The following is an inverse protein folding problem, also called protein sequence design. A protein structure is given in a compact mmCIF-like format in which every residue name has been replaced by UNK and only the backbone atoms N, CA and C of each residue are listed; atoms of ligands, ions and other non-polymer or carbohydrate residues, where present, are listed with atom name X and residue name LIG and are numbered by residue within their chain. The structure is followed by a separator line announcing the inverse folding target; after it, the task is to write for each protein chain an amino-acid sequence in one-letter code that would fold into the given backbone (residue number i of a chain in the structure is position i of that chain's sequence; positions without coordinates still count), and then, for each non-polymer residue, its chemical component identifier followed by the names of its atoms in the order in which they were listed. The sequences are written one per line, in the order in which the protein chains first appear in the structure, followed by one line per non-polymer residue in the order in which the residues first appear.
data_IF_952698860215
#
_entry.id   IF_952698860215
#
_cell.length_a   1.000
_cell.length_b   1.000
_cell.length_c   1.000
_cell.angle_alpha   90.00
_cell.angle_beta   90.00
_cell.angle_gamma   90.00
#
_symmetry.space_group_name_H-M   'P 1'
#
loop_
_entity.id
_entity.type
_entity.pdbx_description
1 polymer ?
#
# COMPACT_ATOMS: atom_id res chain seq x y z
N UNK A 1 -16.93 19.47 37.45
CA UNK A 1 -15.61 18.60 37.14
C UNK A 1 -15.89 18.94 35.90
N UNK A 2 -15.46 19.66 35.13
CA UNK A 2 -15.17 19.69 33.64
C UNK A 2 -14.47 18.77 32.91
N UNK A 3 -14.86 18.13 32.21
CA UNK A 3 -14.54 17.32 31.29
C UNK A 3 -13.43 17.77 30.06
N UNK A 4 -12.53 17.71 29.82
CA UNK A 4 -11.36 18.47 29.03
C UNK A 4 -12.18 17.84 27.53
N UNK A 5 -12.63 19.00 26.87
CA UNK A 5 -12.31 18.32 25.39
C UNK A 5 -11.52 17.68 24.49
N UNK A 6 -11.48 16.44 24.48
CA UNK A 6 -10.13 16.18 23.27
C UNK A 6 -10.29 16.87 22.44
N UNK A 7 -9.05 17.44 21.93
CA UNK A 7 -9.11 18.06 21.08
C UNK A 7 -8.48 17.00 19.88
N UNK A 8 -9.28 16.51 19.43
CA UNK A 8 -8.71 15.51 18.53
C UNK A 8 -7.85 15.91 17.82
N UNK A 9 -6.90 14.86 16.90
CA UNK A 9 -5.77 15.22 16.36
C UNK A 9 -5.79 16.64 15.28
N UNK A 10 -6.63 16.95 14.73
CA UNK A 10 -6.49 17.39 13.60
C UNK A 10 -6.78 19.09 14.44
N UNK A 11 -7.17 19.61 15.92
CA UNK A 11 -7.03 21.09 16.41
C UNK A 11 -5.79 20.76 17.12
N UNK A 12 -5.21 20.42 17.15
CA UNK A 12 -3.91 20.29 17.39
C UNK A 12 -2.98 21.19 16.30
N UNK A 13 -2.59 21.01 15.04
CA UNK A 13 -1.94 21.63 14.53
C UNK A 13 -2.54 22.68 13.68
N UNK A 14 -3.73 23.16 14.55
CA UNK A 14 -4.55 24.86 14.11
C UNK A 14 -3.62 26.14 14.29
N UNK A 15 -2.77 25.57 15.12
CA UNK A 15 -1.72 27.05 15.56
C UNK A 15 -0.08 26.82 14.84
N UNK A 16 -0.02 25.84 13.68
CA UNK A 16 1.28 25.24 13.29
C UNK A 16 1.34 25.80 11.81
N UNK A 17 2.15 25.73 11.58
CA UNK A 17 2.33 26.59 9.92
C UNK A 17 3.71 25.76 9.22
N UNK A 18 2.87 25.08 8.04
CA UNK A 18 4.27 24.80 7.17
C UNK A 18 5.60 25.23 7.13
N UNK A 19 6.47 24.39 7.77
CA UNK A 19 8.36 24.75 7.50
C UNK A 19 8.92 24.07 6.06
N UNK A 20 7.74 22.90 5.55
CA UNK A 20 8.92 22.41 4.30
C UNK A 20 7.94 21.22 4.33
N UNK A 21 7.77 20.88 2.54
CA UNK A 21 7.12 19.78 2.48
C UNK A 21 7.77 18.53 1.65
N UNK A 22 7.68 17.08 2.02
CA UNK A 22 8.39 16.19 1.29
C UNK A 22 7.72 15.14 0.55
N UNK A 23 8.22 15.03 -0.19
CA UNK A 23 7.53 13.31 -1.10
C UNK A 23 7.33 12.56 -0.44
N UNK A 24 8.26 12.24 0.79
CA UNK A 24 8.80 10.79 1.55
C UNK A 24 9.02 11.54 3.04
N UNK A 25 8.28 10.27 4.08
CA UNK A 25 8.32 10.56 5.46
C UNK A 25 10.12 10.60 5.74
N UNK A 26 11.04 9.85 5.00
CA UNK A 26 12.19 9.60 5.44
C UNK A 26 12.93 11.52 5.02
N UNK A 27 12.58 11.75 4.10
CA UNK A 27 13.21 13.38 3.89
C UNK A 27 12.58 14.34 5.22
N UNK A 28 10.95 14.40 5.30
CA UNK A 28 10.66 14.87 6.65
C UNK A 28 11.17 14.61 7.79
N UNK A 29 11.20 13.31 8.49
CA UNK A 29 12.23 13.14 9.41
C UNK A 29 13.50 13.54 9.60
N UNK A 30 14.56 13.71 8.28
CA UNK A 30 15.24 14.41 8.48
C UNK A 30 15.46 15.52 8.42
N UNK A 31 14.60 16.53 8.32
CA UNK A 31 14.30 17.56 8.82
C UNK A 31 14.18 18.20 10.37
N UNK A 32 13.30 17.29 10.72
CA UNK A 32 12.75 17.14 12.58
C UNK A 32 14.42 17.18 12.86
N UNK A 33 14.97 15.64 12.82
CA UNK A 33 16.49 15.60 13.15
C UNK A 33 17.35 16.52 13.07
N UNK A 34 17.30 17.55 11.85
CA UNK A 34 18.24 18.67 11.72
C UNK A 34 18.11 19.67 12.79
N UNK A 35 16.31 20.32 13.10
CA UNK A 35 16.12 20.86 14.09
C UNK A 35 16.30 20.44 15.29
N UNK A 36 16.28 18.89 16.04
CA UNK A 36 16.99 18.44 16.97
C UNK A 36 18.36 18.81 16.99
N UNK A 37 18.99 18.40 15.82
CA UNK A 37 20.80 18.57 16.40
C UNK A 37 21.25 20.30 16.40
N UNK A 38 20.24 21.15 16.16
CA UNK A 38 20.51 22.68 16.24
C UNK A 38 19.82 22.85 17.53
N UNK A 39 19.63 22.26 18.36
CA UNK A 39 19.07 22.71 19.72
C UNK A 39 17.23 22.71 19.63
N UNK A 40 16.59 22.81 18.41
CA UNK A 40 15.50 23.68 18.73
C UNK A 40 14.03 22.61 19.25
N UNK A 41 13.62 23.03 20.10
CA UNK A 41 12.25 22.20 20.51
C UNK A 41 11.30 21.60 19.56
N UNK A 42 11.46 20.28 19.41
CA UNK A 42 10.67 19.42 18.94
C UNK A 42 9.59 19.03 18.90
N UNK A 43 9.04 19.25 20.17
CA UNK A 43 7.82 19.12 21.50
C UNK A 43 6.88 20.22 20.14
N UNK A 44 7.37 21.31 19.37
CA UNK A 44 6.64 22.28 18.83
C UNK A 44 6.29 22.04 17.20
N UNK A 45 6.37 20.45 17.09
CA UNK A 45 7.04 20.17 15.67
C UNK A 45 6.13 18.91 15.49
N UNK A 46 5.34 19.13 13.84
CA UNK A 46 4.50 17.95 13.59
C UNK A 46 4.66 17.25 12.14
N UNK A 47 4.56 16.32 12.10
CA UNK A 47 5.04 15.66 10.41
C UNK A 47 3.06 15.04 10.29
N UNK A 48 2.40 15.78 9.20
CA UNK A 48 1.40 15.75 8.64
C UNK A 48 1.47 15.30 7.08
N UNK A 49 0.88 13.67 7.02
CA UNK A 49 1.07 13.24 5.75
C UNK A 49 -0.53 14.25 5.04
N UNK A 50 -0.13 14.86 4.19
CA UNK A 50 -1.28 15.36 3.04
C UNK A 50 -1.59 14.39 2.03
N UNK A 51 -3.10 15.03 0.90
CA UNK A 51 -3.24 14.16 0.21
C UNK A 51 -3.11 12.42 0.08
N UNK A 52 -3.91 12.19 0.83
CA UNK A 52 -4.36 10.49 1.61
C UNK A 52 -4.84 9.93 0.55
N UNK A 53 -4.05 9.33 -0.30
CA UNK A 53 -4.89 8.40 -1.68
C UNK A 53 -5.05 6.65 -0.68
N UNK A 54 -6.00 6.13 -0.98
CA UNK A 54 -6.32 4.98 -0.72
C UNK A 54 -6.22 4.24 -2.13
N UNK A 55 -4.94 3.45 -1.92
CA UNK A 55 -4.77 2.86 -2.77
C UNK A 55 -5.46 1.53 -2.81
N UNK A 56 -5.71 0.67 -3.73
CA UNK A 56 -6.31 -0.81 -3.84
C UNK A 56 -5.24 -1.76 -4.25
N UNK A 57 -4.58 -2.28 -3.71
CA UNK A 57 -3.84 -3.35 -4.57
C UNK A 57 -4.27 -4.90 -4.69
N UNK A 58 -4.77 -4.86 -6.04
CA UNK A 58 -5.01 -5.63 -6.68
C UNK A 58 -3.91 -6.87 -6.26
N UNK A 59 -4.21 -7.60 -5.43
CA UNK A 59 -3.62 -8.75 -5.22
C UNK A 59 -4.08 -10.29 -5.59
N UNK A 60 -4.75 -10.44 -6.56
CA UNK A 60 -5.33 -11.57 -7.46
C UNK A 60 -6.51 -11.96 -6.86
N UNK A 61 -6.62 -13.44 -7.32
CA UNK A 61 -8.09 -14.17 -6.89
C UNK A 61 -7.40 -14.92 -5.45
N UNK A 62 -8.40 -14.82 -4.91
CA UNK A 62 -8.01 -15.28 -4.04
C UNK A 62 -9.09 -16.59 -3.46
N UNK A 63 -8.69 -17.33 -3.90
CA UNK A 63 -9.27 -19.14 -4.38
C UNK A 63 -10.21 -19.10 -3.08
N UNK A 64 -11.00 -20.11 -2.41
CA UNK A 64 -11.37 -20.75 -1.23
C UNK A 64 -10.12 -21.92 -0.88
N UNK A 65 -9.38 -22.21 -2.02
CA UNK A 65 -8.35 -23.47 -1.88
C UNK A 65 -7.37 -22.37 -0.94
N UNK A 66 -7.05 -21.67 -1.46
CA UNK A 66 -5.77 -20.53 -0.37
C UNK A 66 -6.38 -20.60 1.00
N UNK A 67 -7.17 -19.93 1.01
CA UNK A 67 -8.04 -19.98 2.04
C UNK A 67 -7.78 -20.58 3.37
N UNK A 68 -8.62 -21.71 2.89
CA UNK A 68 -8.70 -23.35 3.51
C UNK A 68 -6.66 -23.44 3.77
N UNK A 69 -5.83 -23.38 3.21
CA UNK A 69 -4.95 -23.72 2.94
C UNK A 69 -4.20 -22.78 3.99
N UNK A 70 -4.39 -21.50 4.05
CA UNK A 70 -4.03 -20.55 5.29
C UNK A 70 -4.12 -20.77 6.93
N UNK A 71 -5.85 -21.15 6.86
CA UNK A 71 -6.24 -21.69 7.90
C UNK A 71 -5.79 -22.92 8.02
N UNK A 72 -5.39 -23.65 7.02
CA UNK A 72 -4.75 -25.16 7.98
C UNK A 72 -3.34 -24.92 8.62
N UNK A 73 -2.51 -24.10 8.22
CA UNK A 73 -0.99 -23.84 8.38
C UNK A 73 -1.23 -23.24 9.48
N UNK A 74 -2.44 -22.54 10.05
CA UNK A 74 -2.08 -21.72 11.10
C UNK A 74 -2.92 -22.83 12.16
N UNK A 75 -3.76 -23.69 11.93
CA UNK A 75 -3.85 -24.86 12.80
C UNK A 75 -3.31 -25.40 12.61
N UNK A 76 -2.04 -25.91 11.83
CA UNK A 76 -1.51 -27.05 12.44
C UNK A 76 -0.11 -26.37 12.97
N UNK A 77 -0.18 -25.45 12.95
CA UNK A 77 1.01 -24.56 14.32
C UNK A 77 0.39 -24.60 15.40
N UNK A 78 -0.54 -24.22 15.82
CA UNK A 78 -1.76 -24.41 17.25
C UNK A 78 -1.38 -25.85 17.85
N UNK A 79 -1.79 -26.82 16.53
CA UNK A 79 -1.79 -28.44 16.87
C UNK A 79 -0.72 -28.65 17.37
N UNK A 80 0.45 -28.19 16.69
CA UNK A 80 1.66 -28.34 17.10
C UNK A 80 2.06 -28.48 18.54
N UNK A 81 1.30 -27.09 18.94
CA UNK A 81 1.47 -26.38 20.62
C UNK A 81 1.31 -26.85 21.16
N UNK A 82 -0.30 -27.50 21.31
CA UNK A 82 -1.34 -28.21 21.80
C UNK A 82 -0.42 -29.66 21.96
N UNK A 83 -0.11 -30.49 20.86
CA UNK A 83 0.22 -31.69 20.33
C UNK A 83 1.66 -31.81 21.47
N UNK A 84 2.73 -30.96 21.82
CA UNK A 84 3.35 -30.54 22.06
C UNK A 84 3.57 -30.43 23.31
N UNK A 85 2.60 -29.81 23.97
CA UNK A 85 2.29 -30.06 25.19
C UNK A 85 1.37 -31.03 26.00
N UNK A 86 0.38 -31.68 25.41
CA UNK A 86 -0.68 -32.87 25.54
C UNK A 86 0.54 -34.32 25.17
N UNK A 87 1.50 -34.21 24.60
CA UNK A 87 2.75 -34.70 24.72
C UNK A 87 3.68 -35.38 25.57
N UNK A 88 3.69 -34.17 26.65
CA UNK A 88 4.14 -33.94 28.24
C UNK A 88 4.11 -34.64 28.62
N UNK A 89 2.70 -34.90 29.23
CA UNK A 89 2.12 -36.24 29.75
C UNK A 89 2.21 -37.20 29.24
N UNK A 90 2.64 -37.85 28.17
CA UNK A 90 3.02 -39.36 27.86
C UNK A 90 4.04 -40.28 28.50
N UNK A 91 4.27 -41.72 28.50
CA UNK A 91 5.02 -42.11 29.28
C UNK A 91 5.94 -43.16 28.20
N UNK A 92 5.41 -42.95 27.04
CA UNK A 92 6.46 -43.47 25.71
C UNK A 92 6.46 -42.23 24.81
N UNK A 93 7.52 -42.39 24.09
CA UNK A 93 8.13 -41.64 23.24
C UNK A 93 7.39 -41.90 22.11
N UNK A 94 6.86 -42.83 21.65
CA UNK A 94 5.91 -43.85 20.75
C UNK A 94 4.44 -42.94 20.72
N UNK A 95 4.15 -42.71 22.09
CA UNK A 95 2.62 -42.27 22.67
C UNK A 95 3.18 -40.64 22.45
N UNK A 96 3.82 -39.49 22.55
CA UNK A 96 4.56 -38.15 22.66
C UNK A 96 4.12 -38.49 20.94
N UNK A 97 5.12 -38.58 19.96
CA UNK A 97 5.04 -38.45 18.69
C UNK A 97 3.38 -38.99 18.22
N UNK A 98 3.00 -39.98 18.49
CA UNK A 98 1.78 -39.98 17.80
C UNK A 98 0.82 -39.14 18.31
N UNK A 99 0.43 -38.73 19.34
CA UNK A 99 -0.25 -37.18 20.20
C UNK A 99 0.36 -36.07 19.41
N UNK A 100 1.75 -35.71 19.27
CA UNK A 100 1.93 -34.60 18.30
C UNK A 100 1.35 -34.73 16.72
N UNK A 101 1.45 -35.93 16.28
CA UNK A 101 1.09 -36.04 14.41
C UNK A 101 -0.50 -35.55 14.45
N UNK A 102 -1.16 -36.41 15.53
CA UNK A 102 -2.74 -36.59 15.37
C UNK A 102 -3.35 -35.05 15.82
N UNK A 103 -3.15 -34.27 16.35
CA UNK A 103 -3.17 -32.99 17.31
C UNK A 103 -2.82 -32.18 15.58
N UNK A 104 -1.47 -32.36 15.43
CA UNK A 104 -1.09 -31.46 14.09
C UNK A 104 -2.66 -31.56 13.12
N UNK A 105 -2.66 -33.13 12.55
CA UNK A 105 -3.84 -33.27 11.68
C UNK A 105 -5.07 -32.81 11.63
N UNK A 106 -5.68 -33.08 13.00
CA UNK A 106 -6.61 -32.58 13.73
C UNK A 106 -7.11 -31.07 13.60
N UNK A 107 -6.03 -30.28 14.11
CA UNK A 107 -6.00 -28.66 14.17
C UNK A 107 -5.57 -28.13 13.13
N UNK A 108 -5.12 -28.90 12.05
CA UNK A 108 -4.98 -28.68 10.51
C UNK A 108 -6.37 -28.54 9.64
N UNK A 109 -7.16 -29.70 9.84
CA UNK A 109 -8.68 -29.80 8.75
C UNK A 109 -9.58 -28.82 9.92
N UNK A 110 -9.53 -28.60 11.50
CA UNK A 110 -10.67 -27.90 11.98
C UNK A 110 -9.81 -26.55 11.81
N UNK A 111 -8.66 -26.28 11.39
CA UNK A 111 -8.41 -24.73 10.46
C UNK A 111 -8.50 -24.07 9.24
N UNK A 112 -8.61 -25.92 8.78
CA UNK A 112 -8.99 -25.48 7.15
C UNK A 112 -10.34 -25.25 6.97
N UNK A 113 -11.26 -25.82 7.46
CA UNK A 113 -12.60 -25.29 7.43
C UNK A 113 -12.90 -23.85 8.34
N UNK A 114 -12.53 -23.43 9.11
CA UNK A 114 -12.44 -22.49 10.03
C UNK A 114 -11.59 -21.31 8.98
N UNK A 115 -10.60 -21.45 7.98
CA UNK A 115 -10.06 -20.52 7.29
C UNK A 115 -11.28 -20.27 5.70
N UNK A 116 -12.05 -21.51 5.70
CA UNK A 116 -12.54 -21.11 4.94
C UNK A 116 -14.38 -21.20 4.88
N UNK A 117 -14.67 -20.93 6.05
CA UNK A 117 -15.73 -19.98 6.71
C UNK A 117 -15.63 -19.02 6.97
N UNK A 118 -14.45 -18.55 7.61
CA UNK A 118 -13.86 -16.21 7.70
C UNK A 118 -14.02 -16.22 6.05
N UNK A 119 -13.10 -16.70 4.78
CA UNK A 119 -13.64 -16.75 3.49
C UNK A 119 -14.42 -16.83 3.28
N UNK A 120 -15.56 -17.33 3.32
CA UNK A 120 -17.06 -17.75 3.19
C UNK A 120 -17.85 -16.17 3.10
N UNK A 121 -17.67 -15.84 4.88
CA UNK A 121 -18.08 -15.18 5.52
C UNK A 121 -18.24 -13.53 4.96
N UNK A 122 -16.54 -13.19 4.38
CA UNK A 122 -16.24 -12.52 3.86
C UNK A 122 -16.13 -12.56 2.62
N UNK A 123 -17.36 -13.23 2.11
CA UNK A 123 -16.88 -12.90 0.44
C UNK A 123 -18.41 -12.40 -0.26
N UNK A 124 -18.52 -11.05 0.83
CA UNK A 124 -19.04 -9.80 -0.30
C UNK A 124 -19.21 -9.25 -1.28
N UNK A 125 -18.95 -9.90 -2.62
CA UNK A 125 -18.74 -8.82 -3.57
C UNK A 125 -17.69 -8.42 -4.23
N UNK A 126 -17.11 -9.70 -5.68
CA UNK A 126 -16.95 -9.65 -6.46
C UNK A 126 -14.93 -9.86 -6.32
N UNK A 127 -14.66 -10.94 -6.71
CA UNK A 127 -13.11 -11.81 -7.60
C UNK A 127 -11.94 -10.95 -7.20
N UNK A 128 -11.63 -9.64 -6.15
CA UNK A 128 -10.67 -9.17 -6.00
C UNK A 128 -10.30 -9.07 -4.37
N UNK A 129 -9.01 -9.51 -3.99
CA UNK A 129 -8.59 -9.17 -2.71
C UNK A 129 -8.18 -8.11 -3.03
N UNK A 130 -8.71 -6.80 -2.35
CA UNK A 130 -8.42 -5.59 -2.36
C UNK A 130 -7.55 -5.63 -1.00
N UNK A 131 -6.60 -4.86 -1.00
CA UNK A 131 -5.51 -4.31 0.15
C UNK A 131 -5.76 -2.77 0.08
N UNK A 132 -6.77 -2.54 1.05
CA UNK A 132 -6.81 -1.07 0.68
C UNK A 132 -5.59 -0.43 1.55
N UNK A 133 -4.28 0.55 1.51
CA UNK A 133 -3.80 1.17 2.10
C UNK A 133 -3.63 2.56 2.03
N UNK A 134 -3.80 3.16 3.01
CA UNK A 134 -3.61 4.80 2.71
C UNK A 134 -2.47 5.16 3.11
N UNK A 135 -1.89 5.65 1.70
CA UNK A 135 -0.60 6.18 1.07
C UNK A 135 -1.03 8.09 1.36
N UNK A 136 0.14 8.62 1.88
CA UNK A 136 -0.14 10.03 2.24
C UNK A 136 0.78 10.28 0.76
N UNK A 137 0.21 11.56 -0.07
CA UNK A 137 0.93 12.18 -1.33
C UNK A 137 2.09 12.64 -0.60
N UNK A 138 2.21 13.76 0.00
CA UNK A 138 3.64 14.18 0.44
C UNK A 138 3.16 14.32 1.87
N UNK A 139 4.08 14.74 2.47
CA UNK A 139 4.57 14.81 4.20
C UNK A 139 4.80 16.34 4.37
N UNK A 140 4.26 17.35 5.14
CA UNK A 140 4.61 18.65 5.47
C UNK A 140 5.12 18.52 7.25
N UNK A 141 6.11 19.20 7.28
CA UNK A 141 6.35 19.66 8.71
C UNK A 141 6.29 20.23 9.15
N UNK A 142 5.47 20.58 9.66
CA UNK A 142 4.72 21.65 10.44
C UNK A 142 4.84 22.12 11.88
N UNK A 143 5.31 23.52 12.30
CA UNK A 143 5.95 23.99 13.38
C UNK A 143 4.68 24.91 14.44
N UNK A 144 5.15 25.26 15.32
CA UNK A 144 3.89 25.96 16.19
C UNK A 144 4.72 27.65 15.54
N UNK A 145 3.46 28.27 15.15
CA UNK A 145 3.49 29.80 14.49
C UNK A 145 4.31 30.28 14.99
N UNK A 146 4.23 30.78 16.37
CA UNK A 146 5.68 31.74 16.79
C UNK A 146 6.91 31.44 16.65
N UNK A 147 7.32 29.91 16.55
CA UNK A 147 8.60 29.66 16.44
C UNK A 147 9.23 29.16 15.01
N UNK A 148 8.59 29.53 13.71
CA UNK A 148 8.64 29.52 12.61
C UNK A 148 9.69 29.74 11.82
N UNK A 149 9.81 31.18 11.89
CA UNK A 149 11.00 31.72 11.94
C UNK A 149 12.53 31.33 12.51
N UNK A 150 12.26 30.88 13.62
CA UNK A 150 13.08 30.12 14.70
C UNK A 150 13.84 28.70 13.60
N UNK A 151 12.89 28.27 13.43
CA UNK A 151 13.40 26.99 12.59
C UNK A 151 13.75 27.30 11.65
N UNK A 152 13.11 28.08 10.66
CA UNK A 152 13.54 28.59 9.24
C UNK A 152 15.20 28.85 9.68
N UNK A 153 15.72 29.74 10.00
CA UNK A 153 16.84 30.41 10.92
C UNK A 153 18.00 29.05 11.30
N UNK A 154 17.43 27.56 12.05
CA UNK A 154 18.18 26.62 12.32
C UNK A 154 18.33 25.95 11.44
N UNK A 155 17.46 25.81 10.40
CA UNK A 155 17.84 24.98 9.05
C UNK A 155 18.79 25.38 8.09
N UNK A 156 18.67 27.01 8.00
CA UNK A 156 19.57 27.93 7.30
C UNK A 156 20.94 27.33 7.96
N UNK A 157 21.32 27.60 9.05
CA UNK A 157 22.42 27.84 9.85
C UNK A 157 23.11 26.03 9.57
N UNK A 158 21.85 25.55 10.18
CA UNK A 158 22.65 23.46 9.61
C UNK A 158 22.77 23.35 8.66
N UNK A 159 22.30 23.66 7.46
CA UNK A 159 22.81 23.86 6.06
C UNK A 159 24.27 24.53 5.49
N UNK A 160 24.67 25.88 6.07
CA UNK A 160 25.82 26.51 6.21
C UNK A 160 26.87 25.57 6.95
N UNK A 161 26.46 25.02 8.21
CA UNK A 161 27.60 24.47 8.85
C UNK A 161 27.77 22.81 8.21
N UNK A 162 27.11 22.30 7.07
CA UNK A 162 27.28 21.18 6.14
C UNK A 162 28.14 21.37 5.33
N UNK A 163 28.07 22.63 4.50
CA UNK A 163 28.61 23.26 3.24
C UNK A 163 29.99 23.59 4.21
N UNK A 164 30.78 23.89 5.02
CA UNK A 164 31.88 24.34 5.51
C UNK A 164 32.26 22.69 5.84
N UNK A 165 31.56 21.63 5.55
CA UNK A 165 32.45 20.22 6.10
C UNK A 165 32.78 19.42 4.81
N UNK A 166 31.89 20.51 3.53
CA UNK A 166 32.66 19.75 2.07
C UNK A 166 33.73 20.39 1.46
N UNK A 167 34.75 20.39 1.51
CA UNK A 167 35.98 20.88 0.84
C UNK A 167 36.56 22.03 1.07
N UNK A 168 37.91 22.16 0.78
CA UNK A 168 38.90 21.63 -0.33
C UNK A 168 40.24 21.18 0.77
N UNK A 169 40.92 19.86 0.67
CA UNK A 169 42.58 19.84 0.88
C UNK A 169 42.91 20.36 -0.25
N UNK A 170 43.99 21.05 0.24
CA UNK A 170 44.55 22.23 -0.90
C UNK A 170 45.48 21.46 -1.35
N UNK A 171 45.29 22.71 -2.56
CA UNK A 171 46.42 22.57 -4.14
C UNK A 171 48.18 22.48 -3.20
N UNK A 172 49.10 21.79 -3.89
CA UNK A 172 50.23 22.26 -3.57
C UNK A 172 50.92 20.25 -3.50
N UNK A 173 51.36 19.49 -4.59
CA UNK A 173 52.70 19.34 -5.10
C UNK A 173 52.69 18.63 -6.48
N UNK A 174 53.04 19.38 -6.98
CA UNK A 174 53.65 18.26 -8.36
C UNK A 174 54.77 17.48 -7.91
N UNK A 175 55.09 16.01 -7.96
CA UNK A 175 55.82 15.08 -7.87
C UNK A 175 55.58 14.04 -8.97
N UNK A 176 56.40 14.22 -10.17
CA UNK A 176 57.14 13.10 -10.91
C UNK A 176 58.58 13.14 -10.59
N UNK A 177 59.25 12.31 -10.80
CA UNK A 177 59.41 11.17 -12.10
C UNK A 177 59.94 9.77 -11.26
N UNK A 178 59.64 8.68 -12.28
CA UNK A 178 60.23 7.83 -12.49
C UNK A 178 59.59 6.48 -12.42
N UNK A 179 59.62 5.59 -13.74
CA UNK A 179 58.65 3.75 -13.65
C UNK A 179 59.61 3.19 -13.34
N UNK A 180 59.34 1.85 -13.83
CA UNK A 180 58.31 0.66 -14.93
C UNK A 180 58.37 -0.42 -13.72
N UNK A 181 56.78 -1.06 -13.63
CA UNK A 181 56.97 -2.49 -13.52
C UNK A 181 57.27 -3.29 -12.02
N UNK A 182 57.13 -4.80 -11.74
CA UNK A 182 55.64 -5.69 -12.67
C UNK A 182 54.95 -6.09 -11.88
N UNK A 183 53.57 -6.89 -12.25
CA UNK A 183 52.99 -7.40 -11.34
C UNK A 183 51.51 -7.51 -10.90
N UNK A 184 50.53 -7.75 -11.70
CA UNK A 184 49.38 -8.14 -10.79
C UNK A 184 47.97 -8.02 -11.71
N UNK A 185 47.04 -9.44 -12.29
CA UNK A 185 46.49 -9.18 -13.63
C UNK A 185 44.98 -8.43 -13.20
N UNK A 186 44.67 -8.12 -14.45
CA UNK A 186 42.69 -7.44 -14.50
C UNK A 186 42.09 -8.71 -14.80
N UNK A 187 41.21 -8.34 -13.65
CA UNK A 187 39.76 -8.46 -13.73
C UNK A 187 39.15 -8.38 -14.90
N UNK A 188 39.73 -8.93 -16.16
CA UNK A 188 38.53 -8.61 -17.34
C UNK A 188 36.92 -9.40 -17.16
N UNK A 189 36.09 -8.58 -16.17
CA UNK A 189 35.01 -9.00 -16.11
C UNK A 189 33.97 -8.81 -17.32
N UNK A 190 34.08 -9.62 -18.40
CA UNK A 190 33.27 -9.40 -19.24
C UNK A 190 31.90 -9.40 -19.56
N UNK A 191 31.29 -9.00 -19.62
CA UNK A 191 29.52 -8.95 -19.73
C UNK A 191 29.08 -7.94 -21.08
N UNK A 192 29.63 -8.76 -22.16
CA UNK A 192 29.15 -8.34 -23.21
C UNK A 192 28.14 -9.18 -23.87
N UNK A 193 26.51 -8.67 -23.44
CA UNK A 193 25.29 -9.07 -24.48
C UNK A 193 25.60 -10.58 -25.06
N UNK A 194 24.67 -11.01 -24.33
CA UNK A 194 23.64 -12.37 -25.17
C UNK A 194 22.56 -12.63 -25.40
N UNK A 195 21.85 -11.97 -26.54
CA UNK A 195 20.59 -12.09 -26.71
C UNK A 195 19.64 -13.69 -27.08
N UNK A 196 18.31 -14.05 -26.83
CA UNK A 196 18.09 -14.90 -27.17
C UNK A 196 17.00 -14.87 -28.61
N UNK A 197 17.37 -15.33 -29.80
CA UNK A 197 16.82 -15.87 -30.75
C UNK A 197 17.16 -16.79 -30.78
N UNK A 198 16.14 -18.12 -31.16
CA UNK A 198 14.66 -18.40 -31.48
C UNK A 198 14.70 -19.26 -31.92
N UNK A 199 13.18 -19.44 -32.37
CA UNK A 199 12.26 -20.62 -33.23
C UNK A 199 12.24 -22.38 -33.09
N UNK A 200 11.67 -23.05 -32.41
CA UNK A 200 11.47 -24.29 -32.98
C UNK A 200 9.80 -24.10 -33.62
N UNK A 201 9.14 -24.70 -34.40
CA UNK A 201 7.95 -24.59 -34.87
C UNK A 201 7.72 -26.17 -34.77
N UNK A 202 6.58 -26.54 -33.99
CA UNK A 202 5.85 -27.65 -33.81
C UNK A 202 4.21 -27.67 -33.58
N UNK A 203 3.65 -27.85 -34.28
CA UNK A 203 2.54 -28.50 -34.48
C UNK A 203 1.10 -28.07 -33.98
N UNK A 204 0.63 -27.57 -34.13
CA UNK A 204 -1.36 -27.22 -33.94
C UNK A 204 -2.07 -28.07 -34.48
N UNK A 205 -2.53 -29.07 -33.09
CA UNK A 205 -3.93 -30.06 -33.70
C UNK A 205 -5.36 -29.42 -33.53
N UNK A 206 -5.86 -28.89 -35.05
CA UNK A 206 -7.23 -29.17 -34.66
C UNK A 206 -8.23 -27.56 -33.90
N UNK A 207 -8.65 -26.51 -34.22
CA UNK A 207 -9.96 -25.69 -33.88
C UNK A 207 -11.38 -26.63 -34.64
N UNK A 208 -12.14 -26.97 -33.58
CA UNK A 208 -13.31 -27.10 -33.94
C UNK A 208 -14.09 -26.03 -34.14
N UNK A 209 -14.39 -25.56 -35.15
CA UNK A 209 -15.17 -24.64 -35.82
C UNK A 209 -16.84 -25.00 -35.11
N UNK A 210 -17.37 -23.96 -34.16
CA UNK A 210 -18.96 -24.06 -33.57
C UNK A 210 -19.01 -23.01 -32.54
N UNK A 211 -19.92 -21.83 -32.94
CA UNK A 211 -20.69 -21.98 -33.23
C UNK A 211 -21.76 -20.18 -33.20
N UNK A 212 -21.43 -19.20 -34.07
CA UNK A 212 -21.67 -17.60 -33.72
C UNK A 212 -23.58 -17.57 -33.46
N UNK A 213 -23.77 -17.37 -32.31
CA UNK A 213 -25.38 -17.09 -32.05
C UNK A 213 -25.67 -15.72 -32.52
N UNK A 214 -26.12 -15.88 -34.14
CA UNK A 214 -27.27 -15.20 -34.90
C UNK A 214 -28.39 -14.85 -33.64
N UNK A 215 -28.14 -13.30 -33.10
CA UNK A 215 -29.10 -12.49 -33.04
C UNK A 215 -29.92 -11.43 -33.64
N UNK A 216 -30.90 -12.51 -34.02
CA UNK A 216 -32.17 -11.98 -34.63
C UNK A 216 -32.49 -10.77 -34.43
N UNK A 217 -32.18 -9.71 -35.09
CA UNK A 217 -32.94 -8.19 -34.54
C UNK A 217 -34.84 -8.62 -34.94
N UNK A 218 -35.32 -8.70 -33.71
CA UNK A 218 -37.14 -9.16 -33.54
C UNK A 218 -36.97 -7.68 -33.44
N UNK A 219 -37.38 -6.95 -34.75
CA UNK A 219 -38.20 -5.43 -34.53
C UNK A 219 -40.18 -6.05 -34.09
N UNK A 220 -40.40 -5.74 -33.21
CA UNK A 220 -41.79 -5.78 -32.82
C UNK A 220 -42.69 -4.75 -31.98
N UNK A 221 -42.90 -3.87 -32.37
CA UNK A 221 -44.21 -2.96 -32.05
C UNK A 221 -45.05 -3.54 -31.17
N UNK A 222 -45.04 -2.48 -30.15
CA UNK A 222 -46.17 -2.99 -29.13
C UNK A 222 -46.03 -3.80 -28.18
N UNK A 223 -46.13 -3.27 -26.67
CA UNK A 223 -47.31 -2.06 -25.98
C UNK A 223 -46.41 -2.00 -25.04
N UNK A 224 -46.92 -0.74 -24.29
CA UNK A 224 -46.41 -0.03 -23.56
C UNK A 224 -47.73 -0.02 -22.56
N UNK A 225 -47.46 -0.41 -21.24
CA UNK A 225 -47.97 -0.40 -19.96
C UNK A 225 -47.91 0.30 -19.05
N UNK A 226 -47.76 1.66 -18.63
CA UNK A 226 -46.99 2.41 -17.76
C UNK A 226 -47.15 3.48 -17.37
N UNK A 227 -47.33 4.35 -19.00
CA UNK A 227 -47.31 5.97 -18.54
C UNK A 227 -48.59 6.81 -18.07
N UNK A 228 -48.09 6.81 -16.96
CA UNK A 228 -49.04 7.64 -15.67
C UNK A 228 -49.04 9.35 -16.59
N UNK A 229 -50.63 9.51 -16.84
CA UNK A 229 -51.05 10.46 -17.66
C UNK A 229 -50.89 11.43 -16.38
N UNK A 230 -49.91 12.69 -16.92
CA UNK A 230 -50.12 13.89 -16.71
C UNK A 230 -50.97 14.79 -17.49
N UNK A 231 -52.56 15.45 -16.88
CA UNK A 231 -53.19 16.24 -17.17
C UNK A 231 -52.91 16.84 -18.36
N UNK A 232 -52.78 17.64 -19.09
CA UNK A 232 -53.03 18.61 -20.27
C UNK A 232 -54.12 19.32 -20.30
N UNK A 233 -54.63 20.52 -19.17
CA UNK A 233 -55.81 20.96 -19.09
C UNK A 233 -55.33 22.19 -20.04
N UNK A 234 -56.79 22.25 -21.14
CA UNK A 234 -56.67 23.75 -22.35
C UNK A 234 -56.69 24.81 -21.00
N UNK A 235 -56.19 25.87 -21.44
CA UNK A 235 -56.35 26.65 -20.74
C UNK A 235 -57.96 27.60 -21.37
N UNK A 236 -57.61 29.14 -20.57
CA UNK A 236 -59.04 30.64 -20.79
C UNK A 236 -57.69 31.00 -21.56
N UNK A 237 -57.88 32.21 -22.61
CA UNK A 237 -57.79 32.93 -23.21
C UNK A 237 -57.95 34.46 -22.69
N UNK A 238 -57.18 35.65 -22.95
CA UNK A 238 -57.50 36.49 -21.93
C UNK A 238 -56.20 37.51 -23.15
N UNK A 239 -57.01 37.59 -24.64
CA UNK A 239 -56.34 38.94 -24.80
C UNK A 239 -57.87 39.96 -25.07
N UNK A 240 -57.58 40.97 -24.42
CA UNK A 240 -58.33 42.20 -25.01
C UNK A 240 -57.69 43.44 -23.61
N UNK A 241 -57.27 44.46 -24.55
CA UNK A 241 -57.08 45.32 -25.08
C UNK A 241 -57.92 46.64 -23.94
N UNK A 242 -57.16 47.42 -23.54
CA UNK A 242 -56.83 48.68 -23.92
C UNK A 242 -56.13 49.75 -22.31
N UNK A 243 -55.51 50.88 -22.97
CA UNK A 243 -55.07 51.54 -22.29
C UNK A 243 -56.17 52.54 -21.42
N UNK A 244 -55.89 53.30 -20.30
CA UNK A 244 -55.90 55.12 -20.38
C UNK A 244 -55.76 55.26 -18.48
#
# INVERSE_FOLDING_TARGET
MFTSPAKGPVAQTADMRPLASYPDYASAQRTVDTLSDAGFPVETTAIVGSDLRLEETVTGRLTSGKAALRGASNGALIGLVIGLFLGLFTATTISFIGIVIWSIIWAAIVGAIFGYVAHALSRGQRDFTSRSAIVAGHYDVLVASPMVEQARSALAHAASGTAGRSAPGSPGTMHMPGGPGPDGPMHMQDRGMRAPGGQDHMGMPGRPSMERPDTHRTETRGTDPGRTDLGHGPGPDTRRDRPE
#
